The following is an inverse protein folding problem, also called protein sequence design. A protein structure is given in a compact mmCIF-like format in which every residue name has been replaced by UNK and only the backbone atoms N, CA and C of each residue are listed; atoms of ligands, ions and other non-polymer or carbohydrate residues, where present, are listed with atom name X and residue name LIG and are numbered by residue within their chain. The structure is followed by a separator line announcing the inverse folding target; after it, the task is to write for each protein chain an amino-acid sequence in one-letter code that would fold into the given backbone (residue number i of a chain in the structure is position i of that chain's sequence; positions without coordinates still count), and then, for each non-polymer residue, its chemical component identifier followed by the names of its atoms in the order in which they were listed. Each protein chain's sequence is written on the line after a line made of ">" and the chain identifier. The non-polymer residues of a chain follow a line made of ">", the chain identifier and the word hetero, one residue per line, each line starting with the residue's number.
data_IF_475637153727
#
_entry.id   IF_475637153727
#
_cell.length_a   1.000
_cell.length_b   1.000
_cell.length_c   1.000
_cell.angle_alpha   90.00
_cell.angle_beta   90.00
_cell.angle_gamma   90.00
#
_symmetry.space_group_name_H-M   'P 1'
#
loop_
_entity.id
_entity.type
_entity.pdbx_description
1 polymer ?
#
# COMPACT_ATOMS: atom_id res chain seq x y z
N UNK A 1 -49.51 -26.99 -27.76
CA UNK A 1 -48.99 -25.97 -26.35
C UNK A 1 -49.76 -25.57 -25.83
N UNK A 2 -50.38 -25.98 -24.77
CA UNK A 2 -51.23 -25.04 -24.17
C UNK A 2 -50.92 -23.54 -23.29
N UNK A 3 -51.59 -22.54 -23.42
CA UNK A 3 -50.93 -21.48 -23.05
C UNK A 3 -50.72 -21.30 -21.89
N UNK A 4 -51.11 -22.13 -21.14
CA UNK A 4 -50.62 -22.34 -19.73
C UNK A 4 -49.12 -22.62 -19.59
N UNK A 5 -48.71 -23.52 -20.48
CA UNK A 5 -47.30 -24.08 -20.66
C UNK A 5 -46.40 -23.50 -21.24
N UNK A 6 -46.58 -22.07 -22.06
CA UNK A 6 -45.60 -21.41 -22.26
C UNK A 6 -45.92 -19.97 -20.99
N UNK A 7 -46.85 -19.52 -20.29
CA UNK A 7 -46.79 -18.63 -19.64
C UNK A 7 -45.86 -19.44 -18.18
N UNK A 8 -45.90 -20.43 -17.43
CA UNK A 8 -45.03 -20.92 -16.47
C UNK A 8 -43.65 -21.06 -17.48
N UNK A 9 -43.05 -20.95 -18.18
CA UNK A 9 -41.86 -21.05 -19.19
C UNK A 9 -41.31 -19.87 -18.52
N UNK A 10 -41.81 -18.87 -19.11
CA UNK A 10 -41.43 -17.33 -19.04
C UNK A 10 -41.03 -17.10 -17.72
N UNK A 11 -41.96 -17.71 -16.47
CA UNK A 11 -41.93 -17.27 -14.55
C UNK A 11 -40.83 -17.83 -14.75
N UNK A 12 -40.58 -18.95 -14.77
CA UNK A 12 -39.21 -19.79 -14.35
C UNK A 12 -38.14 -19.23 -15.17
N UNK A 13 -38.15 -18.45 -16.39
CA UNK A 13 -36.69 -17.84 -17.31
C UNK A 13 -36.77 -16.85 -15.96
N UNK A 14 -37.75 -16.01 -16.03
CA UNK A 14 -37.82 -14.46 -15.20
C UNK A 14 -37.05 -14.77 -13.97
N UNK A 15 -37.72 -15.72 -13.66
CA UNK A 15 -37.05 -16.21 -11.94
C UNK A 15 -35.60 -16.48 -11.81
N UNK A 16 -35.40 -17.27 -12.37
CA UNK A 16 -33.95 -17.54 -12.86
C UNK A 16 -32.67 -16.32 -13.30
N UNK A 17 -33.59 -15.78 -14.20
CA UNK A 17 -32.40 -14.35 -14.51
C UNK A 17 -32.43 -13.52 -13.05
N UNK A 18 -33.28 -13.66 -12.36
CA UNK A 18 -33.52 -12.69 -10.91
C UNK A 18 -32.21 -13.06 -9.95
N UNK A 19 -32.00 -14.46 -9.91
CA UNK A 19 -31.23 -15.18 -9.62
C UNK A 19 -29.99 -14.89 -9.83
N UNK A 20 -30.07 -14.86 -11.07
CA UNK A 20 -28.20 -14.82 -11.54
C UNK A 20 -27.68 -14.04 -11.22
N UNK A 21 -28.82 -12.36 -11.67
CA UNK A 21 -28.35 -11.40 -11.01
C UNK A 21 -28.00 -11.25 -10.14
N UNK A 22 -28.78 -11.59 -9.17
CA UNK A 22 -28.86 -11.40 -7.43
C UNK A 22 -27.20 -12.58 -7.08
N UNK A 23 -26.79 -13.09 -7.79
CA UNK A 23 -25.62 -13.57 -7.84
C UNK A 23 -24.36 -13.08 -7.88
N UNK A 24 -24.89 -12.55 -9.33
CA UNK A 24 -23.81 -11.84 -10.02
C UNK A 24 -23.33 -10.70 -9.07
N UNK A 25 -24.81 -9.85 -8.71
CA UNK A 25 -24.21 -8.75 -7.57
C UNK A 25 -23.63 -9.08 -6.37
N UNK A 26 -23.76 -10.17 -5.65
CA UNK A 26 -23.50 -10.77 -4.41
C UNK A 26 -21.83 -10.60 -4.83
N UNK A 27 -21.33 -11.30 -5.89
CA UNK A 27 -19.87 -11.88 -6.10
C UNK A 27 -19.29 -10.13 -6.37
N UNK A 28 -19.20 -9.45 -6.99
CA UNK A 28 -19.35 -8.22 -7.17
C UNK A 28 -19.27 -7.48 -5.94
N UNK A 29 -20.28 -7.25 -5.48
CA UNK A 29 -20.47 -6.13 -4.07
C UNK A 29 -19.09 -6.84 -3.29
N UNK A 30 -18.94 -8.15 -3.18
CA UNK A 30 -18.01 -8.55 -2.03
C UNK A 30 -16.28 -8.10 -2.98
N UNK A 31 -16.13 -8.42 -4.20
CA UNK A 31 -14.66 -8.28 -4.14
C UNK A 31 -14.38 -6.74 -4.48
N UNK A 32 -15.64 -5.63 -4.52
CA UNK A 32 -15.29 -4.09 -4.18
C UNK A 32 -14.79 -3.66 -2.73
N UNK A 33 -15.84 -4.46 -2.33
CA UNK A 33 -15.42 -4.54 -0.32
C UNK A 33 -13.97 -4.88 -0.64
N UNK A 34 -13.65 -6.04 -0.63
CA UNK A 34 -12.33 -6.33 -0.91
C UNK A 34 -11.00 -5.72 -1.24
N UNK A 35 -11.79 -5.18 -2.53
CA UNK A 35 -10.71 -4.30 -2.89
C UNK A 35 -10.65 -3.10 -2.58
N UNK A 36 -11.76 -2.62 -1.66
CA UNK A 36 -11.79 -1.51 -0.97
C UNK A 36 -11.03 -1.14 -0.14
N UNK A 37 -11.11 -2.49 0.72
CA UNK A 37 -10.29 -2.43 1.76
C UNK A 37 -8.74 -2.65 1.97
N UNK A 38 -8.13 -3.40 0.80
CA UNK A 38 -6.63 -3.42 -0.01
C UNK A 38 -6.55 -1.70 -0.22
N UNK A 39 -7.13 -1.37 -0.87
CA UNK A 39 -6.79 -0.06 -0.82
C UNK A 39 -6.33 1.08 0.29
N UNK A 40 -7.62 0.79 1.43
CA UNK A 40 -7.34 1.39 2.39
C UNK A 40 -6.40 1.31 3.78
N UNK A 41 -6.28 0.07 3.38
CA UNK A 41 -4.99 -0.72 4.27
C UNK A 41 -3.94 -0.86 4.44
N UNK A 42 -3.55 -0.91 2.90
CA UNK A 42 -2.38 -1.68 2.26
C UNK A 42 -1.68 -0.11 1.13
N UNK A 43 -2.40 -0.05 0.40
CA UNK A 43 -1.64 0.70 -0.94
C UNK A 43 -1.99 2.10 -0.05
N UNK A 44 -3.00 2.67 0.19
CA UNK A 44 -2.80 4.03 0.86
C UNK A 44 -1.72 4.30 2.04
N UNK A 45 -1.65 3.51 3.18
CA UNK A 45 -0.81 3.86 3.99
C UNK A 45 0.89 3.41 3.55
N UNK A 46 0.86 2.73 2.49
CA UNK A 46 1.77 2.28 1.78
C UNK A 46 2.54 3.83 1.10
N UNK A 47 1.78 3.83 0.59
CA UNK A 47 2.31 5.39 -0.27
C UNK A 47 2.40 6.43 0.42
N UNK A 48 1.82 6.79 1.66
CA UNK A 48 2.28 8.10 2.06
C UNK A 48 3.21 7.61 3.56
N UNK A 49 3.46 6.51 3.70
CA UNK A 49 4.55 5.78 4.00
C UNK A 49 5.81 6.25 3.06
N UNK A 50 5.81 5.43 2.26
CA UNK A 50 6.81 5.37 1.31
C UNK A 50 7.37 7.08 0.80
N UNK A 51 6.51 8.24 0.79
CA UNK A 51 6.71 9.92 0.48
C UNK A 51 7.30 9.85 1.83
N UNK A 52 7.09 9.73 2.96
CA UNK A 52 7.80 10.12 4.71
C UNK A 52 8.97 9.75 4.31
N UNK A 53 9.36 8.45 4.13
CA UNK A 53 10.64 8.33 3.88
C UNK A 53 11.62 8.75 2.84
N UNK A 54 10.99 9.31 1.53
CA UNK A 54 11.80 9.89 0.32
C UNK A 54 11.69 11.35 1.38
N UNK A 55 11.19 12.26 1.67
CA UNK A 55 11.10 13.35 2.97
C UNK A 55 12.34 13.38 3.99
N UNK A 56 12.69 12.16 4.52
CA UNK A 56 13.03 12.17 5.65
C UNK A 56 14.63 11.62 4.53
N UNK A 57 15.09 11.25 3.82
CA UNK A 57 16.13 10.68 3.12
C UNK A 57 17.04 12.48 2.68
N UNK A 58 15.52 13.05 1.54
CA UNK A 58 16.14 14.58 1.48
C UNK A 58 16.39 14.96 2.65
N UNK A 59 16.61 15.28 3.83
CA UNK A 59 16.71 15.95 4.96
C UNK A 59 17.60 15.46 5.46
N UNK A 60 18.00 14.56 5.70
CA UNK A 60 19.28 13.82 5.65
C UNK A 60 20.46 13.98 4.36
N UNK A 61 20.62 14.29 3.13
CA UNK A 61 20.84 14.63 2.67
C UNK A 61 21.29 16.03 2.64
N UNK A 62 20.08 17.01 3.13
CA UNK A 62 20.42 18.86 3.52
C UNK A 62 21.38 18.36 4.57
N UNK A 63 21.00 17.45 5.81
CA UNK A 63 21.46 18.12 6.94
C UNK A 63 23.76 17.45 6.69
N UNK A 64 23.86 16.58 5.99
CA UNK A 64 24.99 16.32 5.55
C UNK A 64 25.87 17.27 4.98
N UNK A 65 25.43 18.21 3.99
CA UNK A 65 25.68 19.29 3.05
C UNK A 65 25.78 20.48 4.21
N UNK A 66 24.73 20.75 5.04
CA UNK A 66 24.94 21.95 5.69
C UNK A 66 26.09 21.68 6.65
N UNK A 67 26.43 20.47 7.28
CA UNK A 67 27.22 19.96 8.26
C UNK A 67 28.34 20.37 7.85
N UNK A 68 29.02 19.93 6.59
CA UNK A 68 29.75 20.06 5.85
C UNK A 68 30.08 21.86 5.30
N UNK A 69 29.21 22.34 5.63
CA UNK A 69 29.66 23.90 4.87
C UNK A 69 29.68 24.73 6.23
N UNK A 70 29.89 24.06 7.77
CA UNK A 70 30.30 24.80 8.95
C UNK A 70 28.95 24.71 10.04
N UNK A 71 27.99 24.14 9.45
CA UNK A 71 26.55 24.07 10.85
C UNK A 71 27.10 22.98 11.66
N UNK A 72 27.42 22.73 12.75
CA UNK A 72 28.15 21.74 13.17
C UNK A 72 26.34 21.30 13.41
N UNK A 73 25.15 22.27 13.97
CA UNK A 73 24.20 21.44 14.97
C UNK A 73 23.27 20.61 14.21
N UNK A 74 23.49 20.51 12.54
CA UNK A 74 22.95 19.41 11.87
C UNK A 74 23.10 18.27 11.81
N UNK A 75 24.58 17.78 12.23
CA UNK A 75 24.59 16.60 13.05
C UNK A 75 23.67 16.39 13.87
N UNK A 76 22.99 16.81 14.89
CA UNK A 76 22.54 15.85 15.63
C UNK A 76 21.06 16.19 14.97
N UNK A 77 20.75 16.48 14.14
CA UNK A 77 19.18 16.60 13.11
C UNK A 77 19.55 15.42 12.23
N UNK A 78 20.90 14.96 11.28
CA UNK A 78 21.01 14.08 10.47
C UNK A 78 20.86 12.65 11.35
N UNK A 79 20.97 12.59 13.08
CA UNK A 79 20.87 11.38 13.96
C UNK A 79 19.40 11.15 14.13
N UNK A 80 18.47 12.45 14.19
CA UNK A 80 17.27 12.38 14.47
C UNK A 80 16.65 11.28 13.08
N UNK A 81 17.07 12.44 12.03
CA UNK A 81 16.32 11.84 10.69
C UNK A 81 16.68 10.53 10.44
N UNK A 82 17.70 10.02 10.55
CA UNK A 82 17.98 8.50 10.24
C UNK A 82 17.00 7.78 11.57
N UNK A 83 17.18 8.03 12.64
CA UNK A 83 15.67 7.25 13.65
C UNK A 83 14.56 7.46 13.17
N UNK A 84 14.08 8.41 12.72
CA UNK A 84 12.94 8.67 11.94
C UNK A 84 12.59 8.47 10.96
N UNK A 85 13.49 7.90 9.94
CA UNK A 85 13.36 7.15 8.39
C UNK A 85 13.68 5.28 8.99
N UNK A 86 14.05 4.97 10.13
CA UNK A 86 14.08 3.41 10.62
C UNK A 86 12.71 3.19 11.26
N UNK A 87 12.07 4.19 12.05
CA UNK A 87 11.02 4.06 12.81
C UNK A 87 9.76 3.77 11.51
N UNK A 88 9.84 4.65 10.71
CA UNK A 88 8.38 4.84 9.52
C UNK A 88 9.09 3.60 8.57
N UNK A 89 10.08 3.28 8.29
CA UNK A 89 10.39 1.76 7.29
C UNK A 89 10.19 0.44 8.37
N UNK A 90 9.95 0.50 9.51
CA UNK A 90 10.09 -1.01 10.45
C UNK A 90 8.17 -0.78 10.16
N UNK A 91 7.30 0.61 10.35
CA UNK A 91 5.87 0.92 9.77
C UNK A 91 5.35 0.09 8.69
N UNK A 92 6.14 0.71 7.63
CA UNK A 92 6.04 0.18 6.39
C UNK A 92 6.51 -1.30 5.90
N UNK A 93 7.49 -1.68 6.58
CA UNK A 93 8.04 -3.63 6.72
C UNK A 93 6.58 -4.23 7.02
N UNK A 94 5.89 -3.51 8.50
CA UNK A 94 4.45 -4.48 8.69
C UNK A 94 3.58 -4.47 7.43
N UNK A 95 3.25 -3.92 7.01
CA UNK A 95 1.95 -3.62 6.20
C UNK A 95 2.66 -4.51 4.85
N UNK A 96 3.77 -4.14 4.64
CA UNK A 96 4.33 -4.67 3.08
C UNK A 96 4.16 -6.22 3.12
N UNK A 97 3.31 -6.82 2.74
CA UNK A 97 3.39 -8.41 3.10
C UNK A 97 3.70 -9.39 1.48
N UNK A 98 3.34 -9.02 0.63
CA UNK A 98 3.17 -9.16 -0.63
C UNK A 98 4.91 -9.79 -0.82
N UNK A 99 5.13 -11.21 -1.80
CA UNK A 99 6.81 -11.28 -1.73
C UNK A 99 7.42 -10.36 -2.44
N UNK A 100 6.99 -9.28 -3.54
CA UNK A 100 7.90 -8.58 -4.19
C UNK A 100 7.94 -7.27 -3.54
N UNK A 101 7.34 -7.12 -2.32
CA UNK A 101 7.31 -5.89 -1.82
C UNK A 101 8.67 -6.13 -0.56
N UNK A 102 8.72 -7.38 -0.03
CA UNK A 102 9.29 -7.93 0.77
C UNK A 102 10.65 -7.72 0.56
N UNK A 103 10.69 -8.58 -1.31
CA UNK A 103 11.99 -7.86 -1.48
C UNK A 103 12.83 -6.47 -1.71
N UNK A 104 11.78 -5.63 -1.89
CA UNK A 104 11.77 -4.54 -2.30
C UNK A 104 12.60 -3.31 -0.92
N UNK A 105 11.64 -3.78 0.39
CA UNK A 105 12.02 -3.53 1.58
C UNK A 105 13.97 -4.41 2.10
N UNK A 106 13.95 -5.45 1.33
CA UNK A 106 14.96 -5.27 1.58
C UNK A 106 16.17 -5.24 0.66
N UNK A 107 16.25 -4.57 -0.46
CA UNK A 107 16.84 -4.08 -1.04
C UNK A 107 17.03 -2.08 -0.70
N UNK A 108 16.05 -1.65 -0.27
CA UNK A 108 16.17 -0.30 0.46
C UNK A 108 16.87 -0.19 1.81
N UNK A 109 16.91 -1.30 2.74
CA UNK A 109 17.75 -1.79 3.69
C UNK A 109 18.97 -1.71 3.41
N UNK A 110 19.50 -2.60 2.37
CA UNK A 110 20.42 -2.87 1.99
C UNK A 110 21.10 -1.43 1.29
N UNK A 111 20.29 -0.56 0.75
CA UNK A 111 20.88 0.87 -0.06
C UNK A 111 20.87 1.44 1.37
N UNK A 112 19.91 1.98 2.27
CA UNK A 112 20.12 2.71 3.33
C UNK A 112 21.16 2.43 4.13
N UNK A 113 21.79 1.09 4.47
CA UNK A 113 22.74 0.62 5.19
C UNK A 113 23.87 0.93 4.72
N UNK A 114 24.43 0.88 3.11
CA UNK A 114 25.53 0.56 2.63
C UNK A 114 25.54 2.89 2.74
N UNK A 115 24.73 3.32 2.29
CA UNK A 115 24.86 5.06 2.54
C UNK A 115 24.63 5.83 3.87
N UNK A 116 24.92 5.22 5.27
CA UNK A 116 24.53 5.19 6.22
C UNK A 116 26.11 4.78 6.72
N UNK A 117 26.92 4.05 6.39
CA UNK A 117 28.15 3.44 6.53
C UNK A 117 29.28 3.96 5.82
N UNK A 118 28.86 4.45 4.62
CA UNK A 118 29.91 4.87 3.20
C UNK A 118 30.43 6.22 3.90
N UNK A 119 29.45 6.95 4.53
CA UNK A 119 29.67 8.48 4.77
C UNK A 119 29.99 8.72 6.42
#
# INVERSE_FOLDING_TARGET
>A
MTIGRKLTISFTFMLAMFIAVGLIVYILNTRIIQDATEVSQDDVPSAILSLSLLEKMAEIEANILKYFTGKAKEKTRFEANIKTFLAQFEELARIETKHEEVKMMQKIESLFFDYVTST
#
